data_IF_301726006382
#
_entry.id   IF_301726006382
#
_cell.length_a   1.000
_cell.length_b   1.000
_cell.length_c   1.000
_cell.angle_alpha   90.00
_cell.angle_beta   90.00
_cell.angle_gamma   90.00
#
_symmetry.space_group_name_H-M   'P 1'
#
loop_
_entity.id
_entity.type
_entity.pdbx_description
1 polymer ?
#
# COMPACT_ATOMS: atom_id res chain seq x y z
N UNK A 1 16.29 19.60 13.77
CA UNK A 1 16.05 20.38 14.90
C UNK A 1 15.63 20.24 16.03
N UNK A 2 15.36 20.06 17.17
CA UNK A 2 15.11 19.40 18.53
C UNK A 2 13.64 19.69 18.62
N UNK A 3 13.07 20.62 18.17
CA UNK A 3 11.41 21.05 17.84
C UNK A 3 10.95 20.06 17.19
N UNK A 4 11.43 19.68 16.00
CA UNK A 4 10.40 18.95 15.13
C UNK A 4 10.35 17.32 16.16
N UNK A 5 8.93 17.06 15.59
CA UNK A 5 8.37 15.61 17.04
C UNK A 5 8.23 14.81 15.99
N UNK A 6 7.41 15.14 14.91
CA UNK A 6 7.16 14.39 13.46
C UNK A 6 7.44 14.79 12.17
N UNK A 7 8.03 14.20 11.02
CA UNK A 7 7.93 14.26 9.80
C UNK A 7 6.79 13.38 9.24
N UNK A 8 6.01 14.68 8.13
CA UNK A 8 5.32 13.98 7.36
C UNK A 8 5.98 14.54 5.85
N UNK A 9 5.97 13.14 5.06
CA UNK A 9 6.29 13.37 3.57
C UNK A 9 5.25 13.03 2.44
N UNK A 10 5.38 13.50 1.24
CA UNK A 10 4.70 13.44 0.34
C UNK A 10 6.31 13.31 -0.55
N UNK A 11 6.29 11.78 -1.46
CA UNK A 11 7.92 12.46 -1.82
C UNK A 11 8.43 11.06 -2.96
N UNK A 12 9.11 10.74 -3.20
CA UNK A 12 10.21 9.52 -4.07
C UNK A 12 10.30 8.60 -2.20
N UNK A 13 10.11 7.32 -2.79
CA UNK A 13 10.95 6.09 -1.71
C UNK A 13 12.35 6.72 -1.32
N UNK A 14 13.43 7.13 -2.06
CA UNK A 14 14.54 7.77 -1.71
C UNK A 14 15.01 8.47 -1.16
N UNK A 15 13.83 9.60 -1.23
CA UNK A 15 13.85 10.27 -0.17
C UNK A 15 13.54 10.21 1.19
N UNK A 16 12.30 9.51 1.24
CA UNK A 16 12.23 8.98 2.44
C UNK A 16 13.18 7.93 3.18
N UNK A 17 13.50 7.22 2.87
CA UNK A 17 15.10 6.47 3.14
C UNK A 17 16.11 7.62 3.50
N UNK A 18 16.18 8.82 2.93
CA UNK A 18 17.34 9.25 2.86
C UNK A 18 17.13 10.32 4.61
N UNK A 19 15.60 10.74 4.76
CA UNK A 19 15.17 11.03 5.74
C UNK A 19 15.54 10.51 6.74
N UNK A 20 14.58 9.00 6.94
CA UNK A 20 14.91 7.93 7.96
C UNK A 20 15.98 7.91 8.36
N UNK A 21 16.80 7.56 7.86
CA UNK A 21 18.31 7.55 7.65
C UNK A 21 18.96 8.88 8.83
N UNK A 22 18.54 9.83 8.00
CA UNK A 22 20.02 11.01 8.74
C UNK A 22 19.12 11.69 10.00
N UNK A 23 17.64 11.38 10.16
CA UNK A 23 17.24 11.22 11.67
C UNK A 23 16.56 10.23 12.20
N UNK A 24 17.03 9.10 12.71
CA UNK A 24 16.17 7.61 12.57
C UNK A 24 15.39 7.47 14.19
N UNK A 25 15.69 8.57 14.61
CA UNK A 25 14.89 8.97 15.96
C UNK A 25 13.60 9.48 16.07
N UNK A 26 13.47 10.06 14.53
CA UNK A 26 11.96 11.01 14.48
C UNK A 26 10.93 10.61 13.33
N UNK A 27 10.22 10.14 14.36
CA UNK A 27 8.97 9.71 14.02
C UNK A 27 8.76 9.94 12.06
N UNK A 28 8.23 9.20 11.34
CA UNK A 28 8.71 9.73 9.80
C UNK A 28 7.02 9.11 9.38
N UNK A 29 6.15 9.09 8.93
CA UNK A 29 4.97 8.94 8.07
C UNK A 29 5.07 9.30 6.75
N UNK A 30 5.35 8.29 5.51
CA UNK A 30 5.55 8.73 4.22
C UNK A 30 4.80 8.29 3.70
N UNK A 31 4.21 9.04 2.81
CA UNK A 31 3.21 8.45 1.27
C UNK A 31 4.75 8.51 -0.03
N UNK A 32 5.01 7.39 -0.82
CA UNK A 32 6.01 7.47 -1.42
C UNK A 32 5.31 6.84 -2.40
N UNK A 33 6.15 6.33 -3.36
CA UNK A 33 5.95 5.88 -4.86
C UNK A 33 4.80 5.05 -5.06
N UNK A 34 4.82 4.36 -6.44
CA UNK A 34 4.08 3.21 -6.31
C UNK A 34 4.35 2.39 -8.03
N UNK A 35 4.27 0.89 -8.09
CA UNK A 35 4.00 0.61 -9.30
C UNK A 35 2.72 -0.16 -9.35
N UNK A 36 1.88 0.83 -9.44
CA UNK A 36 0.30 0.39 -9.53
C UNK A 36 0.11 -0.33 -10.67
N UNK A 37 -1.12 -1.76 -10.33
CA UNK A 37 -1.31 -2.34 -11.34
C UNK A 37 -3.04 -2.63 -11.74
N UNK A 38 -3.18 -2.53 -12.90
CA UNK A 38 -4.47 -3.20 -12.95
C UNK A 38 -5.00 -4.23 -13.60
N UNK A 39 -5.62 -4.96 -13.27
CA UNK A 39 -5.99 -6.41 -14.18
C UNK A 39 -6.88 -6.48 -14.62
N UNK A 40 -7.12 -7.08 -15.70
CA UNK A 40 -8.49 -7.28 -16.98
C UNK A 40 -8.35 -8.73 -16.90
N UNK A 41 -9.21 -8.82 -16.65
CA UNK A 41 -9.60 -10.56 -16.80
C UNK A 41 -10.46 -10.82 -18.07
N UNK A 42 -10.83 -11.95 -18.37
CA UNK A 42 -11.73 -11.97 -19.62
C UNK A 42 -13.23 -11.88 -19.40
N UNK A 43 -13.63 -11.92 -17.71
CA UNK A 43 -15.01 -11.17 -17.59
C UNK A 43 -15.40 -10.08 -17.51
N UNK A 44 -14.66 -8.93 -17.60
CA UNK A 44 -14.42 -7.42 -17.78
C UNK A 44 -14.73 -6.65 -18.81
N UNK A 45 -15.74 -5.98 -18.47
CA UNK A 45 -16.04 -4.95 -19.45
C UNK A 45 -15.03 -4.34 -20.60
N UNK A 46 -14.36 -4.16 -21.41
CA UNK A 46 -13.63 -4.13 -22.31
C UNK A 46 -13.40 -2.80 -22.58
N UNK A 47 -14.31 -2.21 -22.52
CA UNK A 47 -14.75 -0.47 -23.36
C UNK A 47 -14.84 0.38 -22.02
N UNK A 48 -15.75 -0.57 -20.64
CA UNK A 48 -15.52 0.39 -19.82
C UNK A 48 -14.11 -0.12 -18.78
N UNK A 49 -13.15 -1.05 -18.69
CA UNK A 49 -12.05 -1.15 -18.86
C UNK A 49 -10.88 -0.25 -19.72
N UNK A 50 -11.41 -0.19 -20.70
CA UNK A 50 -10.14 0.58 -21.22
C UNK A 50 -10.19 2.13 -21.02
N UNK A 51 -11.59 2.67 -20.57
CA UNK A 51 -11.69 3.80 -20.09
C UNK A 51 -10.99 4.34 -18.65
N UNK A 52 -11.26 2.94 -17.74
CA UNK A 52 -10.76 3.26 -16.29
C UNK A 52 -9.01 3.09 -16.37
N UNK A 53 -8.39 2.52 -17.45
CA UNK A 53 -6.80 2.34 -17.55
C UNK A 53 -6.31 3.50 -18.30
N UNK A 54 -6.93 3.75 -19.34
CA UNK A 54 -6.15 5.33 -20.03
C UNK A 54 -6.61 6.54 -18.79
N UNK A 55 -7.43 6.68 -18.36
CA UNK A 55 -7.47 7.51 -17.32
C UNK A 55 -6.34 7.17 -16.41
N UNK A 56 -6.04 6.50 -16.04
CA UNK A 56 -5.44 6.28 -14.82
C UNK A 56 -4.12 6.16 -15.14
N UNK A 57 -3.71 5.77 -16.38
CA UNK A 57 -2.29 5.42 -16.99
C UNK A 57 -1.57 6.92 -17.13
N UNK A 58 -2.87 8.24 -17.69
CA UNK A 58 -2.15 9.14 -18.60
C UNK A 58 -2.79 10.62 -17.87
N UNK A 59 -3.97 10.07 -17.32
CA UNK A 59 -3.92 11.37 -16.25
C UNK A 59 -2.68 11.92 -15.49
N UNK A 60 -2.83 13.44 -15.72
CA UNK A 60 -1.83 14.18 -15.10
C UNK A 60 -0.27 13.51 -15.81
N UNK A 61 -0.10 13.60 -17.03
CA UNK A 61 0.68 13.04 -17.75
C UNK A 61 1.60 11.68 -16.85
N UNK A 62 0.67 10.88 -16.11
CA UNK A 62 0.63 9.54 -15.56
C UNK A 62 1.86 9.72 -14.33
N UNK A 63 2.09 11.31 -13.98
CA UNK A 63 2.68 12.09 -12.61
C UNK A 63 1.74 11.68 -11.72
N UNK A 64 1.05 10.90 -11.01
CA UNK A 64 0.60 10.53 -9.97
C UNK A 64 0.94 9.44 -8.95
N UNK A 65 1.25 9.53 -7.78
CA UNK A 65 1.69 8.42 -7.22
C UNK A 65 0.64 6.63 -7.30
N UNK A 66 -0.11 7.18 -7.36
CA UNK A 66 -1.83 6.32 -7.33
C UNK A 66 -1.48 5.91 -9.52
N UNK A 67 -0.71 6.67 -10.31
CA UNK A 67 -1.35 6.09 -11.65
C UNK A 67 -0.81 4.79 -12.52
N UNK A 68 -1.87 4.53 -12.97
CA UNK A 68 -1.59 3.30 -13.70
C UNK A 68 -0.38 2.89 -14.46
N UNK A 69 1.12 2.34 -13.97
CA UNK A 69 1.97 1.81 -15.12
C UNK A 69 2.59 0.84 -15.29
N UNK A 70 1.48 -0.57 -14.79
CA UNK A 70 1.27 -1.75 -15.80
C UNK A 70 -0.04 -2.42 -15.50
N UNK A 71 -0.46 -2.53 -17.02
CA UNK A 71 -1.67 -4.05 -16.98
C UNK A 71 -1.30 -5.03 -17.38
N UNK A 72 -1.69 -5.73 -16.28
CA UNK A 72 -2.22 -7.66 -16.71
C UNK A 72 -3.36 -7.84 -17.25
N UNK A 73 -3.25 -8.62 -18.29
CA UNK A 73 -4.10 -8.56 -19.41
C UNK A 73 -4.44 -10.58 -19.71
N UNK A 74 -5.12 -11.06 -19.05
CA UNK A 74 -5.81 -12.49 -19.32
C UNK A 74 -5.51 -12.93 -20.65
N UNK A 75 -4.89 -13.61 -21.39
CA UNK A 75 -4.59 -14.32 -22.43
C UNK A 75 -5.90 -14.14 -23.60
N UNK A 76 -6.91 -14.49 -23.07
CA UNK A 76 -7.88 -14.17 -24.07
C UNK A 76 -8.24 -12.63 -24.46
N UNK A 77 -8.22 -12.24 -23.79
CA UNK A 77 -8.38 -10.81 -23.96
C UNK A 77 -7.06 -10.16 -24.51
N UNK A 78 -5.72 -10.43 -23.92
CA UNK A 78 -4.37 -10.04 -24.66
C UNK A 78 -4.47 -10.24 -25.57
N UNK A 79 -4.81 -11.33 -26.37
CA UNK A 79 -4.50 -11.69 -28.07
C UNK A 79 -6.02 -11.34 -28.81
N UNK A 80 -7.07 -10.87 -28.19
CA UNK A 80 -7.72 -9.97 -28.97
C UNK A 80 -7.70 -8.79 -29.42
N UNK A 81 -7.47 -8.53 -31.17
CA UNK A 81 -7.01 -7.80 -31.74
C UNK A 81 -7.84 -6.91 -31.48
N UNK A 82 -9.32 -6.41 -31.49
CA UNK A 82 -9.99 -5.49 -31.05
C UNK A 82 -10.15 -4.53 -29.88
N UNK A 83 -9.40 -5.67 -28.90
CA UNK A 83 -9.32 -5.02 -27.67
C UNK A 83 -7.57 -4.52 -27.82
N UNK A 84 -6.71 -4.81 -28.36
CA UNK A 84 -5.35 -4.28 -28.32
C UNK A 84 -5.65 -2.81 -29.74
N UNK A 85 -6.68 -2.69 -30.42
CA UNK A 85 -6.44 -1.64 -31.52
C UNK A 85 -7.57 -0.28 -30.61
N UNK A 86 -8.58 -1.03 -29.91
CA UNK A 86 -8.90 0.06 -29.19
C UNK A 86 -8.32 0.81 -27.82
N UNK A 87 -7.88 -0.26 -27.03
CA UNK A 87 -7.11 0.23 -26.26
C UNK A 87 -6.09 1.51 -26.82
N UNK A 88 -4.88 1.36 -28.16
CA UNK A 88 -4.31 2.26 -29.05
C UNK A 88 -5.45 3.63 -29.75
N UNK A 89 -6.24 3.33 -29.68
CA UNK A 89 -6.84 4.07 -30.52
C UNK A 89 -7.70 5.40 -29.03
N UNK A 90 -8.06 4.33 -28.00
CA UNK A 90 -8.24 5.46 -26.59
C UNK A 90 -6.78 6.25 -26.19
N UNK A 91 -5.69 5.59 -26.24
CA UNK A 91 -4.64 5.91 -25.83
C UNK A 91 -3.98 7.23 -26.67
N UNK A 92 -3.90 7.04 -28.12
CA UNK A 92 -3.78 8.11 -28.98
C UNK A 92 -5.06 8.93 -29.04
N UNK A 93 -5.96 9.23 -29.03
CA UNK A 93 -7.06 10.14 -29.28
C UNK A 93 -7.01 11.43 -27.52
N UNK A 94 -6.04 10.40 -26.18
CA UNK A 94 -6.31 11.83 -25.71
C UNK A 94 -5.81 12.81 -26.16
N UNK A 95 -6.31 13.98 -25.86
CA UNK A 95 -5.40 15.55 -26.89
C UNK A 95 -4.28 15.50 -25.61
N UNK A 96 -3.15 16.32 -26.05
CA UNK A 96 -1.80 16.39 -25.64
C UNK A 96 -1.32 17.55 -25.42
N UNK A 97 -1.28 18.34 -24.60
CA UNK A 97 0.09 19.67 -25.03
C UNK A 97 -0.24 20.44 -24.39
N UNK A 98 0.18 21.96 -23.94
CA UNK A 98 0.59 22.90 -23.22
C UNK A 98 -0.88 22.74 -21.83
N UNK A 99 -0.50 23.20 -20.92
CA UNK A 99 -1.68 23.46 -20.03
C UNK A 99 -2.58 24.71 -20.30
N UNK A 100 -2.35 25.45 -21.02
CA UNK A 100 -2.89 26.77 -21.44
C UNK A 100 -4.13 26.55 -22.30
N UNK A 101 -4.29 25.04 -22.89
CA UNK A 101 -5.14 25.04 -23.95
C UNK A 101 -6.01 23.87 -22.53
N UNK A 102 -6.86 24.42 -22.12
CA UNK A 102 -8.36 23.74 -21.54
C UNK A 102 -8.43 22.30 -21.80
N UNK A 103 -8.56 22.05 -23.47
CA UNK A 103 -9.07 20.56 -24.19
C UNK A 103 -8.05 19.82 -23.73
N UNK A 104 -7.13 20.00 -23.70
CA UNK A 104 -6.06 19.49 -23.37
C UNK A 104 -6.15 18.46 -22.08
N UNK A 105 -5.84 16.97 -22.42
CA UNK A 105 -5.86 16.13 -21.20
C UNK A 105 -4.54 15.72 -20.67
N UNK A 106 -3.92 15.66 -21.43
CA UNK A 106 -2.16 15.03 -21.23
C UNK A 106 -1.11 15.85 -21.06
N UNK A 107 -0.99 16.77 -19.73
CA UNK A 107 -0.21 18.30 -19.76
C UNK A 107 1.65 17.68 -19.97
N UNK A 108 2.25 18.71 -20.24
CA UNK A 108 3.79 18.46 -19.88
C UNK A 108 4.01 17.73 -18.50
N UNK A 109 5.58 16.95 -18.37
CA UNK A 109 6.00 16.49 -16.90
C UNK A 109 6.45 17.22 -16.14
N UNK A 110 7.29 17.52 -15.18
CA UNK A 110 7.64 18.16 -14.37
C UNK A 110 9.14 18.20 -14.81
N UNK A 111 9.52 17.32 -15.28
CA UNK A 111 11.12 17.11 -15.78
C UNK A 111 11.16 16.35 -17.55
N UNK A 112 12.10 16.56 -18.30
CA UNK A 112 12.26 15.75 -19.10
C UNK A 112 13.91 14.28 -18.80
N UNK A 113 14.40 15.50 -17.79
CA UNK A 113 15.69 14.62 -17.35
C UNK A 113 14.78 13.13 -16.16
N UNK A 114 13.88 12.34 -16.94
CA UNK A 114 13.88 11.11 -15.68
C UNK A 114 14.80 10.37 -16.29
N UNK A 115 15.74 9.93 -16.08
CA UNK A 115 16.61 9.07 -16.64
C UNK A 115 15.88 7.20 -16.51
N UNK A 116 14.97 7.22 -15.50
CA UNK A 116 13.90 5.71 -15.47
C UNK A 116 13.28 5.68 -16.88
N UNK A 117 12.33 6.87 -17.12
CA UNK A 117 11.59 6.77 -18.06
C UNK A 117 12.05 6.60 -19.67
N UNK A 118 13.48 7.21 -19.68
CA UNK A 118 13.94 7.24 -20.64
C UNK A 118 14.43 5.56 -21.07
N UNK A 119 15.14 5.22 -20.27
CA UNK A 119 15.58 3.79 -19.64
C UNK A 119 14.61 3.20 -20.28
N UNK A 120 13.54 2.97 -19.96
CA UNK A 120 12.83 2.18 -20.07
C UNK A 120 11.52 2.19 -21.59
N UNK A 121 11.92 3.60 -22.71
CA UNK A 121 12.05 3.35 -24.16
C UNK A 121 12.85 2.63 -24.62
N UNK A 122 13.70 1.78 -23.91
CA UNK A 122 14.54 0.41 -24.87
C UNK A 122 13.58 -0.69 -24.83
N UNK A 123 13.24 -1.25 -25.78
CA UNK A 123 12.85 -2.93 -26.06
C UNK A 123 13.72 -3.61 -25.33
N UNK A 124 13.14 -4.58 -24.71
CA UNK A 124 13.78 -5.50 -24.10
C UNK A 124 12.71 -6.92 -25.09
N UNK A 125 13.78 -8.09 -25.10
CA UNK A 125 13.33 -9.40 -26.15
C UNK A 125 11.65 -9.46 -25.90
N UNK A 126 10.95 -9.82 -26.86
CA UNK A 126 9.94 -10.33 -26.86
C UNK A 126 8.61 -8.95 -26.87
N UNK A 127 9.06 -7.75 -26.13
CA UNK A 127 8.69 -6.10 -26.38
C UNK A 127 8.45 -5.46 -27.93
N UNK A 128 7.06 -4.92 -27.50
CA UNK A 128 7.25 -3.87 -29.05
C UNK A 128 6.27 -2.86 -28.51
N UNK A 129 6.11 -2.01 -29.42
CA UNK A 129 5.39 -0.66 -29.04
C UNK A 129 4.04 -0.65 -29.55
N UNK A 130 2.93 -0.66 -28.56
CA UNK A 130 1.73 -0.32 -29.15
C UNK A 130 1.07 0.92 -29.63
N UNK A 131 2.02 1.74 -28.83
CA UNK A 131 2.08 3.37 -28.77
C UNK A 131 3.43 3.68 -28.80
N UNK A 132 4.14 4.09 -29.77
CA UNK A 132 5.37 4.62 -29.45
C UNK A 132 5.51 6.23 -28.62
N UNK A 133 6.81 6.08 -27.91
CA UNK A 133 7.38 7.13 -27.41
C UNK A 133 7.33 8.23 -28.05
N UNK A 134 6.70 9.42 -28.03
CA UNK A 134 6.84 10.48 -29.19
C UNK A 134 6.68 12.14 -28.31
N UNK A 135 7.71 13.09 -28.26
CA UNK A 135 7.38 14.29 -27.68
C UNK A 135 7.08 15.06 -29.05
N UNK A 136 6.14 15.40 -27.98
CA UNK A 136 5.39 16.77 -28.77
C UNK A 136 5.74 18.45 -28.59
N UNK A 137 6.43 18.26 -27.72
CA UNK A 137 7.43 19.52 -27.68
C UNK A 137 8.53 19.16 -26.16
N UNK A 138 9.71 19.00 -26.97
CA UNK A 138 10.41 18.77 -25.60
C UNK A 138 11.19 19.62 -24.60
N UNK A 139 11.05 20.92 -25.23
CA UNK A 139 11.01 22.28 -24.11
C UNK A 139 10.11 22.55 -23.37
N UNK A 140 8.93 21.81 -23.22
CA UNK A 140 7.98 22.03 -22.62
C UNK A 140 7.98 20.56 -21.91
N UNK A 141 8.61 19.60 -22.31
CA UNK A 141 8.28 18.45 -21.43
C UNK A 141 7.13 17.40 -21.85
N UNK A 142 6.65 17.64 -22.64
CA UNK A 142 5.29 17.44 -23.34
C UNK A 142 5.26 15.81 -24.19
N UNK A 143 5.54 14.90 -23.31
CA UNK A 143 5.46 13.47 -23.98
C UNK A 143 3.89 13.04 -24.18
N UNK A 144 4.10 12.59 -25.25
CA UNK A 144 1.89 11.99 -25.86
C UNK A 144 2.35 10.48 -25.16
N UNK A 145 1.27 9.76 -24.83
CA UNK A 145 0.72 8.89 -23.79
C UNK A 145 1.59 7.80 -24.94
N UNK A 146 2.20 7.06 -23.95
CA UNK A 146 3.05 5.81 -24.64
C UNK A 146 2.91 4.28 -24.10
N UNK A 147 2.41 3.12 -25.11
CA UNK A 147 2.28 1.95 -24.77
C UNK A 147 3.24 0.94 -24.94
N UNK A 148 3.55 0.18 -24.10
CA UNK A 148 4.44 -1.08 -24.52
C UNK A 148 4.09 -2.31 -24.12
N UNK A 149 4.20 -3.10 -25.34
CA UNK A 149 3.42 -4.27 -25.27
C UNK A 149 4.49 -5.58 -25.19
N UNK A 150 3.99 -6.42 -24.79
CA UNK A 150 4.47 -7.91 -24.54
C UNK A 150 5.33 -7.77 -22.92
N UNK A 151 4.91 -7.08 -22.27
CA UNK A 151 5.89 -6.62 -20.89
C UNK A 151 6.32 -8.20 -20.29
N UNK A 152 7.69 -8.41 -19.59
CA UNK A 152 7.77 -9.52 -18.80
C UNK A 152 7.98 -8.97 -17.16
N UNK A 153 7.86 -10.19 -16.34
CA UNK A 153 7.73 -9.95 -15.02
C UNK A 153 9.61 -9.50 -14.37
N UNK A 154 10.62 -9.82 -15.15
CA UNK A 154 11.82 -9.42 -15.08
C UNK A 154 12.23 -8.04 -15.73
N UNK A 155 11.35 -7.52 -16.96
CA UNK A 155 11.44 -6.69 -17.44
C UNK A 155 11.71 -4.99 -16.93
N UNK A 156 12.95 -4.14 -17.22
CA UNK A 156 12.79 -3.02 -16.35
C UNK A 156 11.23 -2.44 -16.14
N UNK A 157 10.61 -2.24 -16.77
CA UNK A 157 9.64 -1.76 -17.23
C UNK A 157 8.28 -2.05 -16.23
N UNK A 158 8.32 -3.30 -15.79
CA UNK A 158 7.32 -3.96 -15.05
C UNK A 158 7.57 -3.64 -13.72
N UNK A 159 8.63 -3.66 -13.13
CA UNK A 159 8.81 -3.37 -11.71
C UNK A 159 9.60 -1.98 -11.20
N UNK A 160 9.64 -1.25 -12.73
CA UNK A 160 10.23 0.17 -11.72
C UNK A 160 9.05 1.10 -11.97
N UNK A 161 8.95 2.22 -10.90
CA UNK A 161 8.33 3.13 -11.10
C UNK A 161 8.89 4.41 -11.98
N UNK A 162 8.04 4.57 -13.31
CA UNK A 162 9.19 5.66 -13.92
C UNK A 162 8.08 6.84 -14.01
N UNK A 163 7.06 7.25 -12.99
CA UNK A 163 6.51 8.53 -13.06
C UNK A 163 6.63 9.43 -14.38
N UNK A 164 5.75 8.59 -15.60
CA UNK A 164 5.20 9.67 -16.38
C UNK A 164 4.72 8.44 -17.71
N UNK A 165 4.19 9.38 -18.64
CA UNK A 165 3.11 8.61 -19.67
C UNK A 165 3.53 7.48 -20.12
N UNK A 166 4.06 6.73 -19.61
CA UNK A 166 3.95 5.06 -19.77
C UNK A 166 3.47 4.15 -19.20
N UNK A 167 2.40 3.19 -20.37
CA UNK A 167 2.06 1.94 -19.76
C UNK A 167 2.17 1.13 -20.24
N UNK A 168 2.79 0.07 -19.61
CA UNK A 168 3.42 -1.40 -19.54
C UNK A 168 1.95 -2.53 -19.48
N UNK A 169 2.27 -3.29 -20.94
CA UNK A 169 0.83 -4.28 -20.91
C UNK A 169 2.05 -5.37 -20.98
N UNK A 170 1.61 -6.56 -20.03
CA UNK A 170 1.92 -7.88 -19.83
C UNK A 170 0.25 -8.91 -20.13
N UNK A 171 1.26 -9.84 -20.46
CA UNK A 171 0.11 -11.08 -20.61
C UNK A 171 -0.01 -11.89 -19.11
N UNK A 172 -0.97 -12.43 -18.70
CA UNK A 172 -1.46 -13.55 -17.51
C UNK A 172 -2.31 -14.83 -18.15
N UNK A 173 -1.87 -15.96 -17.62
CA UNK A 173 -3.22 -16.82 -17.54
C UNK A 173 -4.12 -16.96 -16.90
N UNK A 174 -4.27 -16.35 -15.85
CA UNK A 174 -5.29 -16.39 -15.31
C UNK A 174 -5.25 -15.06 -14.06
N UNK A 175 -6.42 -14.71 -12.96
CA UNK A 175 -6.16 -13.99 -12.42
C UNK A 175 -5.73 -14.31 -10.77
N UNK A 176 -4.84 -15.60 -10.39
CA UNK A 176 -4.52 -16.05 -9.88
C UNK A 176 -2.49 -15.80 -10.10
N UNK A 177 -2.14 -15.53 -11.28
CA UNK A 177 -1.12 -15.57 -11.75
C UNK A 177 -1.00 -13.69 -11.60
N UNK A 178 -1.96 -13.26 -12.12
CA UNK A 178 -1.86 -11.74 -11.94
C UNK A 178 -1.94 -11.45 -10.26
N UNK A 179 -2.71 -11.94 -9.63
CA UNK A 179 -2.46 -11.89 -8.04
C UNK A 179 -1.29 -11.89 -7.46
N UNK A 180 -0.64 -13.31 -8.28
CA UNK A 180 1.04 -13.92 -7.80
C UNK A 180 1.85 -12.52 -8.11
N UNK A 181 1.85 -12.01 -9.44
CA UNK A 181 2.62 -11.21 -9.73
C UNK A 181 2.91 -9.35 -8.96
N UNK A 182 1.30 -8.71 -8.82
CA UNK A 182 1.31 -8.03 -7.88
C UNK A 182 2.00 -8.14 -6.57
N UNK A 183 1.27 -9.13 -6.04
CA UNK A 183 2.16 -9.33 -4.67
C UNK A 183 3.82 -9.51 -4.60
N UNK A 184 4.22 -10.09 -5.86
CA UNK A 184 5.54 -10.19 -5.57
C UNK A 184 6.37 -8.52 -6.30
N UNK A 185 5.61 -7.41 -6.35
CA UNK A 185 6.14 -6.13 -6.41
C UNK A 185 6.73 -5.63 -5.14
N UNK A 186 7.55 -4.78 -5.36
CA UNK A 186 7.81 -4.12 -3.82
C UNK A 186 6.81 -2.99 -3.75
N UNK A 187 6.17 -2.96 -4.56
CA UNK A 187 5.24 -1.82 -4.06
C UNK A 187 3.74 -1.94 -3.63
N UNK A 188 3.28 -1.08 -3.11
CA UNK A 188 1.65 -1.43 -2.91
C UNK A 188 0.86 -0.37 -2.20
N UNK A 189 0.89 0.56 -3.25
CA UNK A 189 0.25 1.51 -2.78
C UNK A 189 -1.25 1.01 -3.53
N UNK A 190 -1.49 1.47 -4.51
CA UNK A 190 -3.18 1.46 -5.46
C UNK A 190 -3.07 -0.12 -6.39
N UNK A 191 -3.68 -0.68 -6.42
CA UNK A 191 -4.13 -1.72 -7.51
C UNK A 191 -5.77 -1.71 -7.83
N UNK A 192 -6.17 -2.30 -9.18
CA UNK A 192 -7.26 -2.59 -9.60
C UNK A 192 -7.34 -3.79 -10.30
N UNK A 193 -8.82 -3.99 -10.21
CA UNK A 193 -9.65 -5.05 -11.12
C UNK A 193 -10.55 -4.57 -12.15
N UNK A 194 -10.98 -5.16 -13.38
CA UNK A 194 -11.55 -5.39 -13.93
C UNK A 194 -12.18 -6.29 -14.34
N UNK A 195 -13.27 -7.01 -13.86
CA UNK A 195 -14.09 -7.71 -13.90
C UNK A 195 -15.42 -7.93 -13.68
N UNK A 196 -15.99 -8.26 -13.83
CA UNK A 196 -17.82 -8.80 -13.63
C UNK A 196 -18.05 -10.33 -12.74
N UNK A 197 -17.33 -11.14 -12.61
CA UNK A 197 -17.34 -12.22 -11.80
C UNK A 197 -17.40 -11.70 -10.97
N UNK A 198 -18.26 -12.08 -9.68
CA UNK A 198 -18.53 -11.63 -7.95
C UNK A 198 -17.23 -12.98 -7.27
N UNK A 199 -16.76 -14.03 -7.81
CA UNK A 199 -15.96 -14.99 -7.35
C UNK A 199 -14.33 -14.55 -7.22
N UNK A 200 -14.11 -13.78 -8.92
CA UNK A 200 -12.84 -13.27 -8.94
C UNK A 200 -12.71 -11.64 -7.98
N UNK A 201 -13.94 -11.38 -8.13
CA UNK A 201 -13.87 -9.66 -7.31
C UNK A 201 -13.31 -10.48 -5.46
N UNK A 202 -14.36 -11.40 -5.43
CA UNK A 202 -14.02 -11.67 -3.76
C UNK A 202 -12.65 -12.23 -3.42
N UNK A 203 -12.27 -13.30 -4.69
CA UNK A 203 -10.30 -14.10 -4.71
C UNK A 203 -9.29 -12.79 -4.41
N UNK A 204 -9.72 -11.90 -5.64
CA UNK A 204 -8.69 -10.68 -5.85
C UNK A 204 -8.76 -9.76 -4.39
N UNK A 205 -10.14 -9.24 -4.17
CA UNK A 205 -9.89 -8.24 -2.90
C UNK A 205 -9.12 -9.01 -1.79
N UNK A 206 -9.71 -10.41 -1.56
CA UNK A 206 -8.56 -11.21 -0.42
C UNK A 206 -7.91 -11.49 -0.98
N UNK A 207 -7.07 -11.15 -1.84
CA UNK A 207 -5.42 -11.71 -2.23
C UNK A 207 -4.50 -10.41 -2.38
N UNK A 208 -4.60 -9.43 -2.80
CA UNK A 208 -4.13 -8.28 -2.89
C UNK A 208 -3.31 -7.60 -1.92
N UNK A 209 -1.92 -7.52 -2.02
CA UNK A 209 -1.23 -6.65 -0.71
C UNK A 209 -0.72 -5.22 -1.41
N UNK A 210 -2.29 -4.37 -1.62
CA UNK A 210 -1.88 -3.09 -1.77
C UNK A 210 -2.48 -2.33 -0.77
N UNK A 211 -2.29 -0.82 -0.62
CA UNK A 211 -3.27 0.05 0.01
C UNK A 211 -4.60 0.07 -0.05
N UNK A 212 -4.46 0.65 -1.27
CA UNK A 212 -6.14 0.68 -1.71
C UNK A 212 -6.25 0.18 -3.15
N UNK A 213 -7.45 -0.23 -3.14
CA UNK A 213 -8.15 -1.34 -3.89
C UNK A 213 -9.14 -0.61 -4.70
N UNK A 214 -9.28 -0.90 -5.96
CA UNK A 214 -10.52 -0.71 -6.65
C UNK A 214 -11.03 -1.30 -8.03
N UNK A 215 -12.40 -1.60 -7.98
CA UNK A 215 -13.04 -3.27 -8.80
C UNK A 215 -14.31 -1.92 -9.85
N UNK A 216 -13.28 -1.94 -10.93
CA UNK A 216 -14.42 -1.59 -11.88
C UNK A 216 -14.15 0.24 -12.06
N UNK A 217 -13.49 0.70 -12.14
CA UNK A 217 -12.95 1.62 -12.05
C UNK A 217 -11.60 2.12 -11.89
N UNK A 218 -11.60 3.24 -12.16
CA UNK A 218 -10.01 3.98 -12.44
C UNK A 218 -9.30 3.67 -10.76
N UNK A 219 -8.02 3.48 -11.52
CA UNK A 219 -7.44 3.87 -9.59
C UNK A 219 -6.64 5.28 -9.42
N UNK A 220 -7.16 6.24 -9.82
CA UNK A 220 -6.52 7.58 -9.33
C UNK A 220 -7.63 8.39 -8.90
N UNK A 221 -7.38 9.00 -7.92
CA UNK A 221 -8.23 10.20 -7.46
C UNK A 221 -8.86 9.90 -6.47
N UNK A 222 -8.22 9.63 -5.21
CA UNK A 222 -8.85 8.89 -3.99
C UNK A 222 -9.31 10.80 -3.45
N UNK A 223 -10.58 10.05 -2.89
CA UNK A 223 -11.41 11.13 -2.05
C UNK A 223 -11.35 10.84 -0.74
N UNK A 224 -11.05 12.22 0.00
CA UNK A 224 -11.06 12.28 1.69
C UNK A 224 -13.03 11.83 2.02
N UNK A 225 -12.54 10.62 3.33
CA UNK A 225 -13.73 10.23 3.44
C UNK A 225 -13.91 8.71 3.16
N UNK A 226 -13.56 8.47 1.79
CA UNK A 226 -14.55 7.60 0.58
C UNK A 226 -13.55 6.64 1.18
N UNK A 227 -12.25 7.14 0.27
CA UNK A 227 -10.97 5.99 0.06
C UNK A 227 -9.64 6.75 0.62
N UNK A 228 -9.69 6.85 2.11
CA UNK A 228 -8.50 7.30 2.71
C UNK A 228 -7.25 6.15 2.37
N UNK A 229 -6.37 7.18 2.05
CA UNK A 229 -4.88 6.77 1.13
C UNK A 229 -3.73 6.76 1.97
N UNK A 230 -3.48 5.29 1.39
CA UNK A 230 -1.54 5.12 2.06
C UNK A 230 -1.52 3.73 1.40
N UNK A 231 0.06 3.51 1.33
CA UNK A 231 0.25 2.36 0.46
C UNK A 231 0.68 1.12 1.21
N UNK A 232 1.44 0.18 1.42
CA UNK A 232 1.89 -0.95 1.97
C UNK A 232 3.73 -1.22 1.48
N UNK A 233 4.17 -1.86 1.92
CA UNK A 233 5.51 -1.78 1.16
C UNK A 233 6.52 -1.06 1.17
N UNK A 234 7.05 -0.83 -0.25
CA UNK A 234 7.65 0.62 -0.35
C UNK A 234 7.05 1.95 -0.51
N UNK A 235 5.66 1.24 -0.83
CA UNK A 235 5.08 2.62 -1.26
C UNK A 235 4.74 3.90 0.10
N UNK A 236 5.06 3.22 1.45
CA UNK A 236 4.68 3.58 3.20
C UNK A 236 6.00 3.60 4.00
N UNK A 237 6.10 4.84 4.47
CA UNK A 237 6.79 4.61 5.65
C UNK A 237 6.04 4.56 6.81
N UNK A 238 6.59 4.46 8.16
CA UNK A 238 6.08 4.47 9.34
C UNK A 238 5.18 3.53 9.63
N UNK A 239 3.97 3.80 10.66
CA UNK A 239 2.82 2.85 10.97
C UNK A 239 1.94 2.49 10.04
N UNK A 240 2.19 3.10 8.88
CA UNK A 240 0.86 2.65 7.78
C UNK A 240 -0.41 2.84 7.76
N UNK A 241 -0.49 4.15 8.64
CA UNK A 241 -1.90 4.92 8.89
C UNK A 241 -2.04 5.44 8.25
N UNK A 242 -3.58 5.14 7.40
CA UNK A 242 -3.99 6.18 5.99
C UNK A 242 -4.52 7.45 6.15
N UNK A 243 -3.82 8.43 5.11
CA UNK A 243 -4.49 9.78 5.49
C UNK A 243 -5.95 9.86 4.93
N UNK A 244 -6.70 10.78 5.73
CA UNK A 244 -8.11 10.93 5.81
C UNK A 244 -8.68 9.61 6.37
N UNK A 245 -7.97 8.76 7.30
CA UNK A 245 -8.72 7.93 7.61
C UNK A 245 -8.97 7.93 8.99
N UNK A 246 -9.37 7.22 9.61
CA UNK A 246 -10.19 7.04 11.25
C UNK A 246 -9.34 7.69 12.46
N UNK A 247 -7.76 6.49 12.08
CA UNK A 247 -6.96 6.81 13.07
C UNK A 247 -5.58 7.75 12.79
N UNK A 248 -6.03 8.76 11.39
CA UNK A 248 -4.59 9.00 10.60
C UNK A 248 -4.23 10.35 12.15
N UNK A 249 -4.79 10.76 12.98
CA UNK A 249 -4.65 11.71 14.28
C UNK A 249 -3.96 10.98 15.23
N UNK A 250 -4.26 9.53 15.37
CA UNK A 250 -3.12 8.98 16.63
C UNK A 250 -1.83 9.15 16.47
N UNK A 251 -1.34 9.67 15.04
CA UNK A 251 -0.19 9.65 14.37
C UNK A 251 0.40 10.76 15.40
N UNK A 252 0.01 11.54 15.99
CA UNK A 252 0.67 12.88 16.25
C UNK A 252 0.38 12.74 17.80
N UNK A 253 -0.20 11.41 18.55
CA UNK A 253 -0.45 11.73 19.88
C UNK A 253 0.29 11.02 20.75
N UNK A 254 0.56 11.31 22.26
CA UNK A 254 1.38 10.72 23.01
C UNK A 254 -0.04 10.22 23.61
N UNK A 255 0.01 8.92 23.79
CA UNK A 255 -1.30 8.57 24.37
C UNK A 255 -1.05 7.51 25.66
N UNK A 256 -0.92 7.91 26.89
CA UNK A 256 -0.78 7.01 27.95
C UNK A 256 -1.92 6.59 29.06
N UNK A 257 -2.15 5.38 29.43
CA UNK A 257 -3.36 5.21 30.81
C UNK A 257 -3.14 5.91 31.70
N UNK A 258 -4.12 6.54 32.48
CA UNK A 258 -4.15 7.29 33.25
C UNK A 258 -3.94 6.18 34.85
N UNK A 259 -2.74 6.81 35.57
CA UNK A 259 -2.24 6.11 36.40
C UNK A 259 -3.73 4.91 37.61
N UNK A 260 -4.59 5.35 37.84
CA UNK A 260 -5.51 4.99 38.26
C UNK A 260 -6.45 3.73 37.26
N UNK A 261 -6.11 3.74 36.19
CA UNK A 261 -7.10 3.45 35.09
C UNK A 261 -7.47 1.96 35.37
N UNK A 262 -9.02 1.29 35.52
CA UNK A 262 -9.22 0.17 36.43
C UNK A 262 -9.73 -0.53 35.41
N UNK A 263 -9.67 -0.57 33.93
CA UNK A 263 -9.93 -0.77 32.79
C UNK A 263 -9.47 -2.06 32.58
N UNK A 264 -10.15 -2.89 32.42
CA UNK A 264 -9.60 -4.56 32.09
C UNK A 264 -9.03 -4.52 30.34
N UNK A 265 -8.35 -4.65 29.83
CA UNK A 265 -7.52 -4.72 29.04
C UNK A 265 -8.15 -5.77 28.10
N UNK A 266 -8.41 -6.95 28.90
CA UNK A 266 -8.66 -8.19 28.26
C UNK A 266 -10.07 -8.07 27.30
N UNK A 267 -11.10 -7.57 28.10
CA UNK A 267 -12.41 -6.94 27.54
C UNK A 267 -12.80 -5.38 26.69
N UNK A 268 -11.48 -4.91 26.93
CA UNK A 268 -11.30 -3.52 26.05
C UNK A 268 -11.12 -3.97 24.88
N UNK A 269 -9.61 -4.60 24.49
CA UNK A 269 -9.23 -5.29 23.03
C UNK A 269 -10.29 -5.98 22.28
N UNK A 270 -11.38 -7.22 23.06
CA UNK A 270 -12.17 -7.73 22.65
C UNK A 270 -13.16 -7.02 21.95
N UNK A 271 -13.53 -5.90 22.79
CA UNK A 271 -14.88 -5.16 22.39
C UNK A 271 -14.24 -4.51 21.21
N UNK A 272 -13.24 -3.96 21.36
CA UNK A 272 -13.10 -2.62 20.21
C UNK A 272 -12.63 -3.58 19.04
N UNK A 273 -12.00 -5.00 18.98
CA UNK A 273 -11.53 -5.62 17.93
C UNK A 273 -13.29 -5.91 17.53
N UNK A 274 -13.90 -6.27 17.84
CA UNK A 274 -15.38 -6.97 17.69
C UNK A 274 -16.14 -5.86 17.22
N UNK A 275 -16.36 -4.45 17.68
CA UNK A 275 -16.90 -3.45 17.38
C UNK A 275 -16.26 -2.41 16.23
N UNK A 276 -15.03 -2.83 15.91
CA UNK A 276 -13.91 -1.70 14.95
C UNK A 276 -13.56 -2.35 13.87
N UNK A 277 -12.32 -3.53 14.37
CA UNK A 277 -11.34 -3.70 13.64
C UNK A 277 -11.92 -5.16 13.07
N UNK A 278 -12.36 -5.65 13.25
CA UNK A 278 -13.20 -7.28 13.07
C UNK A 278 -14.32 -7.19 11.58
N UNK A 279 -14.72 -6.25 10.88
CA UNK A 279 -15.48 -5.78 9.84
C UNK A 279 -14.62 -4.97 9.22
N UNK A 280 -15.40 -5.05 7.48
CA UNK A 280 -15.21 -3.73 6.61
C UNK A 280 -16.32 -2.90 6.98
N UNK A 281 -16.18 -1.78 6.73
CA UNK A 281 -17.55 -0.48 7.02
C UNK A 281 -17.45 0.33 5.90
N UNK A 282 -18.42 0.97 5.41
CA UNK A 282 -18.80 2.01 4.62
C UNK A 282 -19.26 3.10 5.01
N UNK A 283 -18.75 3.46 5.35
CA UNK A 283 -19.30 5.11 5.74
C UNK A 283 -20.17 5.59 5.37
N UNK A 284 -19.65 5.77 4.02
CA UNK A 284 -20.51 6.95 3.15
C UNK A 284 -21.58 6.58 2.59
N UNK A 285 -22.22 4.98 2.40
CA UNK A 285 -22.72 4.10 2.02
C UNK A 285 -23.73 5.42 0.51
N UNK A 286 -22.71 5.68 -0.39
CA UNK A 286 -22.92 6.22 -1.72
C UNK A 286 -23.78 4.96 -2.61
N UNK A 287 -24.31 5.73 -3.73
CA UNK A 287 -25.17 5.11 -4.09
C UNK A 287 -24.58 4.81 -5.39
N UNK A 288 -23.99 3.87 -5.97
CA UNK A 288 -23.56 2.96 -6.86
C UNK A 288 -22.07 3.13 -7.06
N UNK A 289 -22.08 3.71 -5.61
CA UNK A 289 -20.25 3.27 -5.76
C UNK A 289 -20.19 2.78 -3.76
N UNK A 290 -19.54 1.59 -3.96
CA UNK A 290 -19.12 1.08 -2.26
C UNK A 290 -17.53 1.29 -2.06
N UNK A 291 -17.45 1.71 -0.50
CA UNK A 291 -16.03 2.67 -0.13
C UNK A 291 -16.31 1.40 1.24
N UNK A 292 -15.24 0.67 1.23
CA UNK A 292 -15.07 -0.03 2.29
C UNK A 292 -13.83 0.26 2.49
N UNK A 293 -13.52 0.34 4.10
CA UNK A 293 -12.22 0.82 5.14
C UNK A 293 -12.53 -0.61 5.64
N UNK A 294 -11.19 -1.51 5.71
CA UNK A 294 -10.84 -2.52 6.52
C UNK A 294 -9.53 -2.38 7.32
N UNK A 295 -9.26 -3.45 8.27
CA UNK A 295 -7.96 -3.95 8.71
C UNK A 295 -7.88 -5.54 8.15
N UNK A 296 -6.58 -5.25 8.22
CA UNK A 296 -5.50 -6.90 7.95
C UNK A 296 -4.80 -7.35 9.17
N UNK A 297 -4.53 -8.26 9.41
CA UNK A 297 -3.27 -8.43 10.41
C UNK A 297 -2.28 -8.60 9.71
N UNK A 298 -1.28 -8.01 10.54
CA UNK A 298 0.35 -8.12 9.89
C UNK A 298 0.92 -9.30 9.66
N UNK A 299 1.65 -9.59 8.41
CA UNK A 299 2.24 -10.93 8.46
C UNK A 299 2.59 -11.29 9.51
N UNK A 300 3.74 -11.03 10.35
CA UNK A 300 4.64 -11.10 11.45
C UNK A 300 5.08 -9.52 12.04
N UNK A 301 5.11 -9.98 13.41
CA UNK A 301 5.95 -9.18 14.25
C UNK A 301 6.81 -9.25 15.32
N UNK A 302 7.19 -8.69 15.45
CA UNK A 302 8.57 -9.07 17.26
C UNK A 302 8.48 -7.80 17.95
N UNK A 303 8.12 -8.29 19.16
CA UNK A 303 8.13 -7.43 19.87
C UNK A 303 9.48 -7.53 21.26
N UNK A 304 10.14 -6.85 21.29
CA UNK A 304 11.90 -6.69 21.50
C UNK A 304 11.95 -6.02 22.99
N UNK A 305 11.87 -7.08 23.99
CA UNK A 305 11.93 -6.49 25.19
C UNK A 305 13.54 -6.30 26.28
N UNK A 306 13.27 -5.22 26.98
CA UNK A 306 14.65 -5.14 27.96
C UNK A 306 14.16 -5.15 29.22
N UNK A 307 15.44 -5.00 29.90
CA UNK A 307 15.41 -5.28 31.81
C UNK A 307 14.12 -4.59 32.31
N UNK A 308 13.86 -3.12 31.60
CA UNK A 308 13.06 -2.42 32.83
C UNK A 308 11.66 -2.80 32.18
N UNK A 309 11.19 -3.60 31.25
CA UNK A 309 10.18 -3.87 30.74
C UNK A 309 9.41 -4.80 31.33
N UNK A 310 8.00 -4.72 31.49
CA UNK A 310 7.45 -5.57 32.77
C UNK A 310 7.04 -6.81 32.03
N UNK A 311 6.18 -7.78 32.77
CA UNK A 311 5.85 -8.98 32.34
C UNK A 311 4.22 -8.52 31.88
N UNK A 312 3.62 -7.49 32.66
CA UNK A 312 2.49 -7.29 32.29
C UNK A 312 2.12 -6.75 31.20
N UNK A 313 3.00 -5.61 30.55
CA UNK A 313 3.21 -5.16 28.88
C UNK A 313 3.40 -6.34 28.25
N UNK A 314 4.61 -6.97 28.57
CA UNK A 314 4.67 -8.17 27.60
C UNK A 314 3.34 -9.39 26.90
N UNK A 315 2.55 -9.40 28.28
CA UNK A 315 1.17 -9.86 28.37
C UNK A 315 0.11 -9.41 27.55
N UNK A 316 0.48 -8.06 27.82
CA UNK A 316 -0.53 -7.05 26.90
C UNK A 316 -0.45 -6.90 25.70
N UNK A 317 0.63 -7.03 25.07
CA UNK A 317 0.90 -6.81 23.90
C UNK A 317 0.92 -8.13 23.07
N UNK A 318 0.95 -9.32 23.65
CA UNK A 318 1.02 -10.60 23.41
C UNK A 318 -0.63 -10.88 23.07
N UNK A 319 -1.43 -10.22 24.08
CA UNK A 319 -2.87 -10.26 24.02
C UNK A 319 -3.72 -9.80 22.79
N UNK A 320 -3.19 -8.38 22.85
CA UNK A 320 -3.53 -7.31 21.31
C UNK A 320 -2.99 -8.30 19.66
N UNK A 321 -1.88 -8.80 20.01
CA UNK A 321 -1.57 -9.63 18.19
C UNK A 321 -2.28 -11.18 18.59
N UNK A 322 -2.67 -11.50 19.48
CA UNK A 322 -3.77 -12.58 19.30
C UNK A 322 -5.04 -12.29 18.71
N UNK A 323 -5.84 -11.30 19.26
CA UNK A 323 -6.60 -10.80 19.33
C UNK A 323 -6.95 -10.56 17.44
N UNK A 324 -5.87 -9.80 17.18
CA UNK A 324 -5.74 -9.13 15.44
C UNK A 324 -5.22 -10.02 14.77
N UNK A 325 -4.85 -11.35 15.40
CA UNK A 325 -4.44 -12.55 14.63
C UNK A 325 -2.89 -12.19 13.69
N UNK A 326 -2.34 -11.47 14.94
CA UNK A 326 -0.90 -11.09 14.10
C UNK A 326 0.18 -11.90 15.14
N UNK A 327 0.90 -13.08 14.08
CA UNK A 327 2.07 -13.85 14.49
C UNK A 327 2.93 -12.93 15.24
N UNK A 328 3.34 -13.26 16.48
CA UNK A 328 3.77 -12.27 17.96
C UNK A 328 5.48 -13.26 17.94
N UNK A 329 6.49 -12.86 17.88
CA UNK A 329 7.82 -13.48 18.33
C UNK A 329 7.63 -12.30 19.39
N UNK A 330 8.24 -13.12 20.71
CA UNK A 330 8.87 -12.07 21.87
C UNK A 330 10.62 -12.58 21.88
N UNK A 331 11.04 -11.24 21.40
CA UNK A 331 12.77 -11.37 22.00
C UNK A 331 13.28 -10.34 23.09
N UNK A 332 14.21 -10.82 23.76
CA UNK A 332 15.16 -10.65 24.83
C UNK A 332 15.79 -11.17 25.16
N UNK A 333 17.28 -10.17 26.46
CA UNK A 333 18.63 -10.61 26.40
C UNK A 333 18.94 -12.24 26.47
N UNK A 334 20.03 -12.48 26.43
CA UNK A 334 20.48 -13.96 27.00
C UNK A 334 20.89 -13.93 28.16
N UNK A 335 20.38 -13.31 28.70
CA UNK A 335 20.57 -13.41 30.49
C UNK A 335 19.35 -13.27 31.16
N UNK A 336 18.49 -12.77 30.83
CA UNK A 336 16.99 -12.16 30.58
C UNK A 336 16.07 -13.79 31.12
N UNK A 337 15.34 -14.24 32.14
CA UNK A 337 14.67 -15.45 32.75
C UNK A 337 13.55 -15.81 32.34
N UNK A 338 12.97 -14.69 31.66
CA UNK A 338 11.49 -14.46 31.76
C UNK A 338 10.99 -15.83 31.08
N UNK A 339 12.03 -16.61 30.18
CA UNK A 339 11.62 -17.37 29.65
C UNK A 339 9.95 -18.01 30.16
N UNK A 340 10.21 -18.87 31.30
CA UNK A 340 9.25 -19.79 32.07
C UNK A 340 7.72 -18.91 32.27
N UNK A 341 7.84 -17.44 32.54
CA UNK A 341 6.99 -16.82 32.80
C UNK A 341 5.56 -16.15 31.88
N UNK A 342 6.84 -16.04 30.70
CA UNK A 342 6.07 -15.45 29.02
C UNK A 342 5.74 -17.12 28.29
N UNK A 343 5.69 -18.31 29.03
CA UNK A 343 5.60 -19.72 27.96
C UNK A 343 4.25 -19.94 27.88
N UNK A 344 3.42 -19.34 28.53
CA UNK A 344 1.93 -19.00 28.63
C UNK A 344 1.26 -18.65 27.55
N UNK A 345 2.24 -17.64 26.82
CA UNK A 345 1.46 -16.22 25.88
C UNK A 345 1.12 -16.77 24.81
N UNK A 346 1.59 -18.26 24.34
CA UNK A 346 1.36 -18.76 23.39
C UNK A 346 1.91 -18.04 21.64
N UNK A 347 2.81 -17.84 22.28
CA UNK A 347 3.73 -16.65 21.25
C UNK A 347 5.04 -17.52 21.28
N UNK A 348 5.76 -17.53 20.21
CA UNK A 348 7.58 -17.28 20.06
C UNK A 348 8.69 -16.86 20.56
N UNK A 349 8.79 -17.44 21.66
CA UNK A 349 10.24 -17.29 22.51
C UNK A 349 11.54 -17.07 22.09
N UNK A 350 12.22 -15.77 21.92
CA UNK A 350 13.53 -16.03 21.41
C UNK A 350 14.65 -15.36 22.60
N UNK A 351 15.67 -16.17 23.24
CA UNK A 351 16.60 -15.46 23.61
C UNK A 351 17.54 -15.54 23.04
N UNK A 352 17.88 -13.99 23.03
CA UNK A 352 19.08 -13.59 22.00
C UNK A 352 19.89 -12.32 22.03
N UNK A 353 21.11 -12.10 21.73
CA UNK A 353 21.75 -10.90 21.52
C UNK A 353 20.95 -9.70 21.01
N UNK A 354 21.55 -8.18 21.42
CA UNK A 354 20.88 -7.78 20.41
C UNK A 354 21.57 -7.39 18.78
N UNK A 355 22.95 -7.55 18.38
CA UNK A 355 23.40 -8.22 17.94
C UNK A 355 22.87 -8.77 16.69
N UNK A 356 22.02 -10.27 17.42
CA UNK A 356 21.42 -10.93 16.75
C UNK A 356 20.20 -10.93 16.08
N UNK A 357 19.09 -10.06 17.18
CA UNK A 357 18.19 -9.32 16.73
C UNK A 357 18.26 -8.77 16.03
N UNK A 358 19.01 -7.53 15.49
CA UNK A 358 18.98 -6.68 14.25
C UNK A 358 19.60 -7.33 13.53
N UNK A 359 20.34 -8.12 13.07
CA UNK A 359 20.45 -9.09 11.71
C UNK A 359 19.20 -9.36 11.19
N UNK A 360 18.13 -9.98 12.32
CA UNK A 360 16.68 -10.57 11.92
C UNK A 360 15.50 -9.56 11.43
N UNK A 361 15.84 -8.67 12.27
CA UNK A 361 14.63 -7.26 12.25
C UNK A 361 14.01 -6.99 11.11
N UNK A 362 14.86 -7.02 9.56
CA UNK A 362 14.26 -7.09 8.53
C UNK A 362 13.12 -8.07 8.05
N UNK A 363 13.39 -9.25 8.52
CA UNK A 363 12.12 -10.37 8.11
C UNK A 363 10.84 -10.05 8.83
N UNK A 364 10.69 -8.92 9.43
CA UNK A 364 9.55 -8.73 10.38
C UNK A 364 8.92 -7.84 9.74
N UNK A 365 7.68 -7.53 9.78
CA UNK A 365 6.70 -6.44 9.56
C UNK A 365 6.58 -5.35 10.11
N UNK A 366 6.79 -5.71 11.20
CA UNK A 366 6.85 -4.39 11.98
C UNK A 366 7.63 -4.74 13.47
N UNK A 367 8.49 -3.86 14.08
CA UNK A 367 8.55 -4.05 15.38
C UNK A 367 7.83 -3.31 16.32
N UNK A 368 7.94 -4.30 17.82
CA UNK A 368 7.35 -3.75 18.86
C UNK A 368 8.02 -2.91 19.79
N UNK A 369 8.24 -2.46 20.96
CA UNK A 369 8.65 -2.14 22.07
C UNK A 369 7.42 -1.46 23.37
N UNK A 370 8.19 -1.75 24.84
CA UNK A 370 7.21 -1.36 25.10
C UNK A 370 7.49 0.35 25.74
N UNK A 371 8.33 0.84 25.45
CA UNK A 371 8.82 2.96 25.45
C UNK A 371 10.07 2.60 24.19
N UNK A 372 10.11 4.33 23.59
CA UNK A 372 10.63 4.80 23.26
C UNK A 372 12.22 5.32 23.66
N UNK A 373 12.29 4.38 24.94
CA UNK A 373 13.41 4.30 25.15
C UNK A 373 14.62 3.22 24.96
N UNK A 374 14.83 2.72 23.95
CA UNK A 374 15.91 1.55 22.93
C UNK A 374 17.11 2.24 22.45
N UNK A 375 18.16 1.36 22.36
CA UNK A 375 19.33 1.99 21.55
C UNK A 375 19.13 2.23 19.98
N UNK A 376 19.70 3.46 20.24
CA UNK A 376 19.64 4.29 18.51
C UNK A 376 20.08 3.68 17.26
N UNK A 377 20.87 2.19 17.84
CA UNK A 377 21.01 0.83 16.08
C UNK A 377 19.96 0.40 16.21
N UNK A 378 18.58 0.25 16.96
CA UNK A 378 17.77 0.14 16.72
C UNK A 378 16.98 0.79 15.98
N UNK A 379 16.88 2.04 15.64
CA UNK A 379 16.23 3.03 14.74
C UNK A 379 17.25 3.24 14.07
N UNK A 380 18.65 3.22 13.86
CA UNK A 380 19.13 3.14 12.79
C UNK A 380 19.08 1.78 11.85
N UNK A 381 19.12 0.82 12.02
CA UNK A 381 18.82 -0.52 11.68
C UNK A 381 17.34 -0.58 11.16
N UNK A 382 16.11 0.13 11.56
CA UNK A 382 14.95 0.35 11.07
C UNK A 382 15.25 1.36 9.87
N UNK A 383 15.54 2.20 10.19
CA UNK A 383 15.40 3.29 8.93
C UNK A 383 16.44 2.81 7.78
N UNK A 384 17.80 1.78 8.23
CA UNK A 384 18.22 1.08 6.95
C UNK A 384 17.48 0.44 6.04
N UNK A 385 16.08 -0.22 6.76
CA UNK A 385 15.58 -1.86 5.85
C UNK A 385 13.95 -1.51 5.81
N UNK A 386 13.59 0.20 6.08
CA UNK A 386 12.53 0.14 5.73
C UNK A 386 11.84 -0.23 7.21
N UNK A 387 11.96 -0.56 7.83
CA UNK A 387 11.07 -1.04 8.90
C UNK A 387 10.89 -0.27 9.99
N UNK A 388 9.17 -0.06 10.27
CA UNK A 388 8.98 0.48 11.60
C UNK A 388 8.86 -0.28 13.01
N UNK A 389 9.28 0.81 13.68
CA UNK A 389 9.68 0.25 15.78
C UNK A 389 7.82 0.89 15.84
N UNK A 390 7.16 0.45 16.68
CA UNK A 390 6.32 1.05 17.31
C UNK A 390 6.50 0.70 18.95
N UNK A 391 7.24 2.39 19.39
CA UNK A 391 7.51 2.71 20.24
C UNK A 391 6.76 2.80 21.60
N UNK A 392 5.26 3.30 21.48
CA UNK A 392 4.49 4.03 22.28
C UNK A 392 4.02 2.61 23.47
N UNK A 393 4.20 2.92 24.33
CA UNK A 393 3.89 1.90 25.59
C UNK A 393 2.45 1.68 25.48
N UNK A 394 2.52 0.13 25.76
CA UNK A 394 1.15 -0.53 25.60
C UNK A 394 -0.10 0.16 26.73
N UNK A 395 -1.30 0.56 26.39
CA UNK A 395 -2.40 1.06 26.68
C UNK A 395 -3.43 -0.31 27.06
N UNK A 396 -4.43 0.08 27.65
CA UNK A 396 -5.72 -0.87 28.14
C UNK A 396 -6.76 -0.81 27.17
N UNK A 397 -6.92 0.64 26.52
CA UNK A 397 -7.71 1.25 25.82
C UNK A 397 -7.12 0.34 24.40
N UNK A 398 -7.95 -0.67 24.23
CA UNK A 398 -8.24 -1.43 23.03
C UNK A 398 -8.15 -0.66 21.50
N UNK A 399 -9.31 0.23 21.72
CA UNK A 399 -9.33 1.26 20.43
C UNK A 399 -7.87 1.98 20.01
N UNK A 400 -7.33 2.31 20.75
CA UNK A 400 -5.82 2.93 20.64
C UNK A 400 -4.64 1.65 20.29
N UNK A 401 -4.95 0.37 21.48
CA UNK A 401 -3.58 -0.51 21.54
C UNK A 401 -3.91 -1.11 19.97
N UNK A 402 -4.76 -1.48 19.36
CA UNK A 402 -4.79 -2.66 18.58
C UNK A 402 -4.88 -2.13 17.16
N UNK A 403 -4.07 -0.34 17.01
CA UNK A 403 -4.22 -0.05 15.57
C UNK A 403 -2.37 -0.68 15.23
N UNK A 404 -1.74 -0.89 16.68
CA UNK A 404 -0.31 -1.28 16.54
C UNK A 404 -0.07 -2.68 15.88
N UNK A 405 -1.02 -3.57 15.17
CA UNK A 405 -0.81 -4.99 15.28
C UNK A 405 -1.80 -5.01 13.89
N UNK A 406 -2.60 -4.41 13.15
CA UNK A 406 -2.83 -4.18 12.05
C UNK A 406 -2.50 -3.39 10.78
N UNK A 407 -2.72 -3.45 9.80
CA UNK A 407 -2.62 -2.62 8.70
C UNK A 407 -4.15 -2.19 7.97
N UNK A 408 -4.20 -0.80 7.63
CA UNK A 408 -5.83 -0.24 6.92
C UNK A 408 -5.42 -0.51 5.40
N UNK A 409 -6.56 -0.54 5.01
CA UNK A 409 -7.04 -1.28 3.69
C UNK A 409 -8.35 -0.39 3.40
N UNK A 410 -8.05 0.56 1.68
CA UNK A 410 -9.13 0.77 1.36
C UNK A 410 -9.92 0.08 -0.22
N UNK A 411 -10.89 -0.36 -0.38
CA UNK A 411 -11.17 -1.30 -1.12
C UNK A 411 -12.50 0.13 -1.67
N UNK A 412 -12.48 0.54 -3.36
CA UNK A 412 -13.46 1.26 -3.64
C UNK A 412 -14.51 0.33 -4.93
N UNK A 413 -15.50 0.43 -4.79
CA UNK A 413 -16.44 -0.70 -6.08
C UNK A 413 -17.44 -0.05 -6.74
N UNK A 414 -17.36 0.32 -7.66
CA UNK A 414 -18.29 0.77 -8.92
C UNK A 414 -19.47 -0.22 -9.45
N UNK A 415 -20.40 -0.44 -8.88
CA UNK A 415 -21.21 -1.56 -8.79
C UNK A 415 -22.26 -0.83 -9.83
N UNK A 416 -22.57 0.32 -10.02
CA UNK A 416 -23.15 0.49 -11.80
C UNK A 416 -22.67 0.32 -12.92
N UNK A 417 -23.22 0.51 -14.02
CA UNK A 417 -22.87 0.68 -14.97
C UNK A 417 -24.04 1.38 -16.32
N UNK A 418 -22.64 1.98 -17.02
CA UNK A 418 -23.75 3.51 -17.79
C UNK A 418 -24.80 3.56 -17.22
N UNK A 419 -24.85 3.87 -15.96
CA UNK A 419 -25.80 4.45 -15.24
C UNK A 419 -26.99 3.43 -14.69
N UNK A 420 -27.01 2.43 -15.26
CA UNK A 420 -27.46 1.52 -14.75
C UNK A 420 -27.16 0.54 -13.39
N UNK A 421 -27.98 0.81 -11.98
CA UNK A 421 -27.67 0.40 -10.87
C UNK A 421 -28.10 -1.27 -10.65
N UNK A 422 -27.40 -2.07 -10.39
CA UNK A 422 -27.29 -3.04 -9.13
C UNK A 422 -27.70 -3.20 -8.36
N UNK A 423 -27.99 -4.38 -7.37
CA UNK A 423 -28.17 -4.75 -6.10
C UNK A 423 -26.86 -4.00 -4.95
N UNK A 424 -27.08 -3.57 -4.16
CA UNK A 424 -25.56 -2.96 -3.47
C UNK A 424 -24.68 -4.56 -2.53
N UNK A 425 -23.55 -4.51 -3.44
CA UNK A 425 -22.77 -5.61 -2.75
C UNK A 425 -23.04 -5.71 -1.49
N UNK A 426 -22.88 -6.83 -0.67
CA UNK A 426 -22.29 -7.37 0.55
C UNK A 426 -21.61 -6.49 1.07
N UNK A 427 -21.38 -5.71 2.20
CA UNK A 427 -19.84 -5.52 2.96
C UNK A 427 -19.46 -7.05 3.20
N UNK A 428 -19.02 -7.91 2.65
CA UNK A 428 -18.34 -8.92 2.86
C UNK A 428 -16.97 -8.96 2.65
#
# INVERSE_FOLDING_TARGET
APAIKHIILTGGTDTAQNIAKANPTTPLSAETGGKNVIILTASGDRDHAIMNIVTSAFGNAGQKCSACSLLLVERSVYEDENFRSKLKDAATSLKTGSVWNAGNIVGPMITNKNDKLLQAFNLEPGESWLVPPHFIDHREYILAPTVKWGVKPESFSFRTELFGPLLSVACIENLEEGIKLVNGLDYGLTSGLQSLDEKEQKLWKNSVMAGNLYINRGITGAIVNRQPFGGMKLSAFGGGIKAGGPNYCTCFLEITDKPDSRTDYRQSYAKAYQEEFSKPRDINRLYGEQNLFRYLPLKNMILRLFPKDTDEEATMIAHAARICRTPLTISFGPTDDRSSRLAGLGCTLRKESLEDFLKELPEYERVRTCSPDIPDVMYERAAETNKYIATAPPVKQGRIELIHYIKEQSIAFEYHRYGSISEVPPCE
#
